data_IF_286768956920
#
_entry.id   IF_286768956920
#
_cell.length_a   1.000
_cell.length_b   1.000
_cell.length_c   1.000
_cell.angle_alpha   90.00
_cell.angle_beta   90.00
_cell.angle_gamma   90.00
#
_symmetry.space_group_name_H-M   'P 1'
#
loop_
_entity.id
_entity.type
_entity.pdbx_description
1 polymer ?
#
# COMPACT_ATOMS: atom_id res chain seq x y z
N UNK A 1 -30.76 21.25 33.07
CA UNK A 1 -30.19 20.62 32.47
C UNK A 1 -29.39 22.14 30.87
N UNK A 2 -28.46 22.65 30.98
CA UNK A 2 -28.75 23.40 29.81
C UNK A 2 -28.26 22.96 28.39
N UNK A 3 -29.20 22.30 27.71
CA UNK A 3 -28.70 21.49 26.31
C UNK A 3 -28.31 22.54 25.53
N UNK A 4 -27.29 23.16 25.10
CA UNK A 4 -26.54 24.11 24.09
C UNK A 4 -26.95 23.18 23.05
N UNK A 5 -27.66 23.82 22.40
CA UNK A 5 -27.93 23.48 20.46
C UNK A 5 -27.27 24.44 19.59
N UNK A 6 -26.15 23.19 19.59
CA UNK A 6 -25.28 23.80 18.71
C UNK A 6 -25.66 23.56 17.22
N UNK A 7 -25.34 24.80 16.61
CA UNK A 7 -26.14 25.40 15.52
C UNK A 7 -25.86 24.30 14.35
N UNK A 8 -26.25 23.31 13.33
CA UNK A 8 -25.64 22.28 12.78
C UNK A 8 -25.27 23.28 11.31
N UNK A 9 -24.13 23.12 11.13
CA UNK A 9 -22.88 23.39 10.33
C UNK A 9 -23.19 22.43 9.12
N UNK A 10 -24.36 22.89 7.85
CA UNK A 10 -24.28 21.94 6.74
C UNK A 10 -23.16 21.29 6.19
N UNK A 11 -21.80 21.95 6.09
CA UNK A 11 -20.85 22.33 5.50
C UNK A 11 -19.93 21.25 6.09
N UNK A 12 -19.99 21.37 7.16
CA UNK A 12 -19.37 20.20 7.97
C UNK A 12 -19.82 19.04 8.07
N UNK A 13 -21.33 19.03 7.84
CA UNK A 13 -21.82 17.62 7.91
C UNK A 13 -21.55 17.07 6.44
N UNK A 14 -21.79 17.37 5.56
CA UNK A 14 -21.29 17.54 4.23
C UNK A 14 -19.79 16.76 4.28
N UNK A 15 -18.92 17.37 4.41
CA UNK A 15 -17.79 16.78 4.90
C UNK A 15 -17.18 16.21 6.17
N UNK A 16 -17.98 15.74 6.76
CA UNK A 16 -18.33 14.49 7.84
C UNK A 16 -18.45 13.44 6.66
N UNK A 17 -19.66 13.76 6.57
CA UNK A 17 -19.95 12.17 5.44
C UNK A 17 -19.19 12.43 4.42
N UNK A 18 -18.70 13.03 3.40
CA UNK A 18 -17.09 12.87 2.32
C UNK A 18 -16.24 11.86 3.33
N UNK A 19 -15.80 11.94 4.42
CA UNK A 19 -14.46 11.87 5.43
C UNK A 19 -15.03 10.34 5.48
N UNK A 20 -16.56 9.72 6.14
CA UNK A 20 -17.07 8.57 6.16
C UNK A 20 -16.80 7.19 5.18
N UNK A 21 -17.11 8.55 4.06
CA UNK A 21 -17.50 7.30 2.50
C UNK A 21 -15.80 7.38 2.03
N UNK A 22 -14.95 8.51 2.24
CA UNK A 22 -13.28 7.85 1.81
C UNK A 22 -13.12 6.96 2.77
N UNK A 23 -13.42 6.74 3.96
CA UNK A 23 -12.88 5.59 4.91
C UNK A 23 -13.52 4.21 5.25
N UNK A 24 -15.06 4.50 4.20
CA UNK A 24 -15.59 3.05 3.73
C UNK A 24 -14.48 2.32 2.51
N UNK A 25 -14.07 3.13 1.76
CA UNK A 25 -13.22 2.55 0.05
C UNK A 25 -11.48 2.24 0.84
N UNK A 26 -11.08 2.91 1.92
CA UNK A 26 -9.77 2.61 2.82
C UNK A 26 -10.32 1.18 3.33
N UNK A 27 -11.47 1.14 3.78
CA UNK A 27 -11.60 -0.56 4.25
C UNK A 27 -11.72 -1.54 3.25
N UNK A 28 -12.08 -1.12 2.39
CA UNK A 28 -12.60 -1.79 1.06
C UNK A 28 -11.30 -2.18 0.74
N UNK A 29 -10.47 -1.55 0.41
CA UNK A 29 -8.91 -1.80 0.39
C UNK A 29 -8.19 -2.65 1.11
N UNK A 30 -8.16 -2.42 2.32
CA UNK A 30 -7.35 -3.42 3.78
C UNK A 30 -8.14 -4.23 3.21
N UNK A 31 -9.22 -4.70 2.83
CA UNK A 31 -9.68 -5.56 2.76
C UNK A 31 -8.91 -6.79 1.54
N UNK A 32 -8.96 -5.81 0.43
CA UNK A 32 -7.98 -6.46 -0.04
C UNK A 32 -6.72 -7.22 -0.35
N UNK A 33 -5.93 -6.22 0.37
CA UNK A 33 -4.81 -6.61 0.43
C UNK A 33 -4.78 -7.67 1.51
N UNK A 34 -5.62 -7.46 2.49
CA UNK A 34 -5.45 -8.95 3.09
C UNK A 34 -5.63 -10.16 2.50
N UNK A 35 -6.34 -10.21 1.69
CA UNK A 35 -6.96 -11.26 0.98
C UNK A 35 -5.60 -11.90 0.08
N UNK A 36 -5.01 -10.79 -0.58
CA UNK A 36 -3.64 -10.96 -1.26
C UNK A 36 -2.81 -11.53 -0.13
N UNK A 37 -2.97 -11.67 1.55
CA UNK A 37 -2.22 -11.90 2.31
C UNK A 37 -0.84 -10.82 2.61
N UNK A 38 -1.55 -9.92 2.33
CA UNK A 38 -0.19 -8.72 2.73
C UNK A 38 -0.93 -8.02 4.35
N UNK A 39 0.22 -8.28 4.97
CA UNK A 39 -0.54 -7.52 6.42
C UNK A 39 -0.02 -6.05 6.68
N UNK A 40 -0.86 -5.56 7.25
CA UNK A 40 -0.86 -4.06 7.27
C UNK A 40 -1.89 -3.42 8.97
N UNK A 41 -0.54 -3.54 9.73
CA UNK A 41 -1.10 -4.08 11.14
C UNK A 41 -0.77 -2.51 11.75
N UNK A 42 0.00 -1.34 11.31
CA UNK A 42 -0.08 -0.03 10.96
C UNK A 42 -1.33 0.78 10.78
N UNK A 43 -1.39 0.21 9.49
CA UNK A 43 -2.96 0.74 8.61
C UNK A 43 -4.31 0.82 9.88
N UNK A 44 -4.10 -0.77 10.00
CA UNK A 44 -5.55 -1.11 10.90
C UNK A 44 -5.32 -0.38 12.50
N UNK A 45 -4.14 -0.29 12.95
CA UNK A 45 -4.29 0.68 14.32
C UNK A 45 -4.71 2.01 13.94
N UNK A 46 -4.32 2.39 12.90
CA UNK A 46 -4.82 4.25 12.66
C UNK A 46 -6.35 3.55 12.57
N UNK A 47 -6.89 2.73 11.80
CA UNK A 47 -8.12 2.32 11.18
C UNK A 47 -9.24 2.72 12.26
N UNK A 48 -8.26 1.59 13.13
CA UNK A 48 -9.43 1.60 14.70
C UNK A 48 -9.37 2.91 15.39
N UNK A 49 -8.77 4.30 15.48
CA UNK A 49 -8.52 5.54 15.77
C UNK A 49 -9.40 5.93 15.24
N UNK A 50 -9.82 5.77 13.77
CA UNK A 50 -11.00 7.09 13.35
C UNK A 50 -12.67 6.88 13.54
N UNK A 51 -13.06 6.00 13.76
CA UNK A 51 -14.68 5.68 14.73
C UNK A 51 -14.83 5.85 15.50
N UNK A 52 -13.82 6.55 16.83
CA UNK A 52 -14.29 7.42 17.62
C UNK A 52 -14.00 8.70 17.17
N UNK A 53 -12.60 8.76 17.02
CA UNK A 53 -12.88 10.54 16.44
C UNK A 53 -13.96 11.08 15.36
N UNK A 54 -14.39 10.45 14.97
CA UNK A 54 -15.78 10.98 13.55
C UNK A 54 -16.64 10.94 14.51
N UNK A 55 -16.82 10.06 15.63
CA UNK A 55 -18.07 10.51 16.78
C UNK A 55 -17.69 11.57 17.16
N UNK A 56 -17.10 11.95 17.48
CA UNK A 56 -16.54 13.28 18.15
C UNK A 56 -16.79 14.71 17.59
N UNK A 57 -16.30 14.30 16.09
CA UNK A 57 -16.35 15.48 15.68
C UNK A 57 -17.57 15.93 15.03
N UNK A 58 -18.44 14.82 14.89
CA UNK A 58 -19.79 15.15 14.39
C UNK A 58 -20.66 15.42 15.66
N UNK A 59 -20.54 15.75 17.25
CA UNK A 59 -20.83 16.30 18.48
C UNK A 59 -20.30 17.61 17.96
N UNK A 60 -18.59 17.67 18.24
CA UNK A 60 -18.24 18.86 18.57
C UNK A 60 -18.63 20.15 17.42
N UNK A 61 -18.25 19.63 16.03
CA UNK A 61 -18.30 20.42 14.85
C UNK A 61 -17.06 21.41 14.58
N UNK A 62 -15.81 20.53 15.65
CA UNK A 62 -14.47 21.43 15.51
C UNK A 62 -14.30 21.51 14.30
N UNK A 63 -13.84 22.20 13.53
CA UNK A 63 -13.23 22.33 11.91
C UNK A 63 -11.45 21.31 12.45
N UNK A 64 -11.04 21.86 13.55
CA UNK A 64 -9.75 21.29 14.15
C UNK A 64 -10.34 19.53 14.19
N UNK A 65 -10.66 18.95 14.32
CA UNK A 65 -11.38 17.44 14.30
C UNK A 65 -11.74 16.69 13.14
N UNK A 66 -11.99 17.77 12.44
CA UNK A 66 -12.29 17.40 10.85
C UNK A 66 -10.70 17.49 9.99
N UNK A 67 -10.01 18.34 10.30
CA UNK A 67 -8.83 18.52 9.82
C UNK A 67 -7.72 17.00 10.37
N UNK A 68 -8.13 16.93 11.36
CA UNK A 68 -7.28 15.62 12.60
C UNK A 68 -7.51 14.40 11.54
N UNK A 69 -9.19 13.86 11.35
CA UNK A 69 -9.55 13.05 10.33
C UNK A 69 -9.34 12.97 9.06
N UNK A 70 -9.25 14.26 8.44
CA UNK A 70 -8.38 13.96 6.77
C UNK A 70 -6.91 13.93 6.98
N UNK A 71 -6.09 14.38 8.08
CA UNK A 71 -4.86 13.82 8.18
C UNK A 71 -4.89 12.29 8.52
N UNK A 72 -5.50 11.68 9.48
CA UNK A 72 -5.68 10.41 9.47
C UNK A 72 -5.80 9.71 8.50
N UNK A 73 -7.44 10.02 7.48
CA UNK A 73 -7.57 8.83 5.90
C UNK A 73 -5.77 9.24 5.33
N UNK A 74 -5.25 10.20 5.42
CA UNK A 74 -3.82 10.41 4.95
C UNK A 74 -2.65 9.56 5.32
N UNK A 75 -2.92 9.30 6.49
CA UNK A 75 -1.66 8.60 7.23
C UNK A 75 -2.02 6.57 6.68
N UNK A 76 -3.52 6.77 6.69
CA UNK A 76 -3.88 5.53 6.26
C UNK A 76 -3.60 4.96 5.11
N UNK A 77 -3.82 6.01 3.81
CA UNK A 77 -3.52 5.73 3.00
C UNK A 77 -1.71 5.47 2.44
N UNK A 78 -1.19 6.38 3.40
CA UNK A 78 0.41 6.17 2.89
C UNK A 78 0.68 5.01 2.92
N UNK A 79 0.21 3.96 4.73
CA UNK A 79 0.69 2.57 4.67
C UNK A 79 -0.27 1.59 3.82
N UNK A 80 -1.41 1.89 3.39
CA UNK A 80 -1.95 1.35 2.10
C UNK A 80 -1.07 1.04 1.07
N UNK A 81 -0.14 1.91 1.09
CA UNK A 81 -0.02 2.97 -0.45
C UNK A 81 1.74 1.84 -0.16
N UNK A 82 1.93 1.78 0.64
CA UNK A 82 3.29 0.85 1.40
C UNK A 82 3.13 -0.23 1.47
N UNK A 83 2.02 -1.19 1.64
CA UNK A 83 1.79 -2.45 1.46
C UNK A 83 1.71 -2.51 -0.21
N UNK A 84 0.59 -1.59 -0.94
CA UNK A 84 0.33 -2.28 -1.95
C UNK A 84 1.87 -2.13 -2.64
N UNK A 85 2.13 -1.38 -3.14
CA UNK A 85 3.47 -1.30 -3.66
C UNK A 85 4.75 -2.52 -2.98
N UNK A 86 4.53 -2.99 -2.10
CA UNK A 86 4.88 -4.58 -1.62
C UNK A 86 6.46 -3.94 -1.05
N UNK A 87 6.50 -4.94 -0.69
CA UNK A 87 8.47 -5.20 -0.40
C UNK A 87 9.10 -4.56 -2.11
N UNK A 88 10.55 -4.70 -2.06
CA UNK A 88 11.21 -5.18 -3.12
C UNK A 88 11.64 -5.81 -3.57
N UNK A 89 11.58 -6.88 -2.84
CA UNK A 89 11.44 -8.15 -2.97
C UNK A 89 10.48 -8.77 -3.98
N UNK A 90 9.14 -8.28 -3.56
CA UNK A 90 8.10 -8.80 -4.73
C UNK A 90 8.54 -7.82 -6.20
N UNK A 91 9.07 -7.00 -5.87
CA UNK A 91 8.85 -6.59 -7.23
C UNK A 91 10.03 -7.38 -7.83
N UNK A 92 11.61 -7.53 -7.70
CA UNK A 92 12.23 -8.67 -7.62
C UNK A 92 11.31 -9.70 -7.94
N UNK A 93 10.89 -10.48 -7.30
CA UNK A 93 10.36 -11.46 -7.59
C UNK A 93 9.32 -11.50 -9.31
N UNK A 94 8.31 -10.14 -8.86
CA UNK A 94 7.68 -10.60 -10.40
C UNK A 94 8.82 -9.86 -11.83
N UNK A 95 9.77 -9.20 -11.39
CA UNK A 95 10.58 -9.31 -12.80
C UNK A 95 11.40 -10.47 -13.11
N UNK A 96 11.78 -11.41 -11.66
CA UNK A 96 12.14 -12.75 -12.16
C UNK A 96 11.63 -13.51 -12.84
N UNK A 97 9.83 -13.63 -12.61
CA UNK A 97 8.49 -14.37 -13.61
C UNK A 97 8.79 -13.84 -14.67
N UNK A 98 9.07 -12.73 -15.02
CA UNK A 98 8.43 -11.74 -16.19
C UNK A 98 10.56 -12.22 -16.77
N UNK A 99 11.11 -12.18 -16.63
CA UNK A 99 12.45 -12.45 -17.37
C UNK A 99 12.29 -14.38 -17.84
N UNK A 100 11.55 -15.13 -17.00
CA UNK A 100 11.42 -16.27 -17.56
C UNK A 100 10.56 -16.75 -18.46
N UNK A 101 9.60 -15.89 -18.51
CA UNK A 101 8.40 -15.65 -19.58
C UNK A 101 9.37 -15.16 -20.48
N UNK A 102 9.61 -14.25 -20.51
CA UNK A 102 10.36 -13.50 -21.36
C UNK A 102 11.49 -14.63 -22.38
N UNK A 103 12.78 -15.46 -21.56
CA UNK A 103 13.13 -16.61 -21.78
C UNK A 103 12.32 -17.77 -23.05
N UNK A 104 11.55 -17.98 -22.14
CA UNK A 104 10.19 -18.90 -22.66
C UNK A 104 10.11 -18.63 -23.80
N UNK A 105 9.69 -17.28 -24.40
CA UNK A 105 8.79 -16.48 -25.62
C UNK A 105 10.12 -16.15 -26.53
N UNK A 106 11.41 -16.32 -25.89
CA UNK A 106 12.28 -16.37 -26.71
C UNK A 106 12.64 -14.46 -27.46
N UNK A 107 12.23 -14.27 -26.22
CA UNK A 107 12.09 -12.32 -26.29
C UNK A 107 13.99 -12.24 -25.34
N UNK A 108 14.78 -12.47 -26.01
CA UNK A 108 16.03 -12.16 -24.94
C UNK A 108 16.48 -10.97 -24.59
N UNK A 109 16.32 -9.58 -25.44
CA UNK A 109 16.28 -8.33 -25.50
C UNK A 109 15.44 -7.92 -24.03
N UNK A 110 14.13 -8.07 -23.76
CA UNK A 110 13.04 -8.20 -22.65
C UNK A 110 13.93 -9.01 -21.51
N UNK A 111 13.67 -10.27 -21.72
CA UNK A 111 14.57 -10.67 -20.35
C UNK A 111 15.74 -10.20 -20.26
N UNK A 112 16.44 -9.29 -20.85
CA UNK A 112 17.79 -8.78 -20.62
C UNK A 112 17.55 -7.86 -19.27
N UNK A 113 16.41 -6.54 -20.21
CA UNK A 113 16.34 -5.38 -19.65
C UNK A 113 16.04 -5.96 -17.63
N UNK A 114 14.91 -7.07 -17.53
CA UNK A 114 14.18 -7.43 -16.53
C UNK A 114 15.56 -7.94 -15.85
N UNK A 115 16.00 -8.54 -16.10
CA UNK A 115 17.96 -9.29 -15.71
C UNK A 115 18.56 -7.86 -14.61
N UNK A 116 18.50 -6.86 -15.75
CA UNK A 116 19.38 -5.67 -15.39
C UNK A 116 18.51 -4.71 -14.11
N UNK A 117 17.10 -4.85 -14.44
CA UNK A 117 16.72 -4.77 -13.12
C UNK A 117 16.51 -5.18 -11.78
N UNK A 118 16.53 -6.62 -11.99
CA UNK A 118 16.52 -7.26 -10.89
C UNK A 118 18.27 -6.84 -10.59
N UNK A 119 19.45 -7.00 -10.57
CA UNK A 119 20.65 -6.56 -10.63
C UNK A 119 20.54 -5.18 -9.79
N UNK A 120 20.12 -4.06 -10.21
CA UNK A 120 19.75 -2.80 -10.02
C UNK A 120 19.63 -2.86 -8.16
N UNK A 121 18.46 -3.33 -8.25
CA UNK A 121 17.19 -3.26 -7.26
C UNK A 121 17.91 -4.41 -6.05
N UNK A 122 18.78 -5.48 -6.51
CA UNK A 122 19.17 -6.84 -5.71
C UNK A 122 20.02 -6.22 -4.53
N UNK A 123 20.97 -4.76 -4.98
CA UNK A 123 21.59 -4.33 -4.00
C UNK A 123 20.66 -3.68 -2.31
N UNK A 124 19.55 -3.88 -2.40
CA UNK A 124 18.31 -2.70 -1.62
C UNK A 124 17.67 -3.54 -0.78
N UNK A 125 17.89 -5.02 -1.06
CA UNK A 125 17.26 -5.97 -0.51
C UNK A 125 17.86 -6.63 0.95
N UNK A 126 16.99 -6.98 1.59
CA UNK A 126 17.47 -7.38 3.16
C UNK A 126 18.29 -8.71 2.77
N UNK A 127 19.43 -9.11 3.52
CA UNK A 127 20.06 -10.16 3.67
C UNK A 127 19.37 -11.79 3.70
N UNK A 128 18.19 -11.95 3.95
CA UNK A 128 17.35 -13.32 4.29
C UNK A 128 16.62 -13.10 2.64
N UNK A 129 16.74 -12.17 2.54
CA UNK A 129 15.69 -12.33 0.79
C UNK A 129 16.90 -12.56 -0.19
N UNK A 130 18.35 -12.13 -0.12
CA UNK A 130 19.31 -12.14 -1.10
C UNK A 130 19.80 -13.39 -1.70
N UNK A 131 19.55 -14.65 -0.80
CA UNK A 131 19.45 -15.95 -1.41
C UNK A 131 19.01 -16.47 -2.52
N UNK A 132 17.70 -16.33 -2.40
CA UNK A 132 16.61 -16.56 -3.36
C UNK A 132 16.65 -15.65 -4.71
N UNK A 133 16.93 -14.49 -4.82
CA UNK A 133 16.98 -13.21 -5.57
C UNK A 133 18.44 -13.90 -6.46
N UNK A 134 19.63 -14.46 -6.01
CA UNK A 134 20.44 -14.55 -6.36
C UNK A 134 20.59 -15.93 -6.83
N UNK A 135 19.84 -16.92 -6.65
CA UNK A 135 20.10 -18.06 -7.09
C UNK A 135 19.27 -18.18 -8.62
N UNK A 136 18.22 -17.14 -8.37
CA UNK A 136 17.75 -17.22 -9.81
C UNK A 136 18.15 -16.06 -10.46
N UNK A 137 18.89 -15.39 -10.36
CA UNK A 137 19.86 -14.22 -11.07
C UNK A 137 21.18 -15.32 -11.79
N UNK A 138 21.25 -16.35 -11.28
CA UNK A 138 22.35 -17.19 -11.70
C UNK A 138 21.84 -17.82 -12.76
N UNK A 139 20.68 -18.14 -12.54
CA UNK A 139 19.78 -19.56 -13.51
C UNK A 139 19.31 -18.38 -14.58
N UNK A 140 19.12 -17.11 -14.66
CA UNK A 140 18.58 -16.43 -15.50
C UNK A 140 19.79 -15.94 -16.43
N UNK A 141 20.88 -15.52 -16.22
CA UNK A 141 22.46 -14.96 -16.53
C UNK A 141 22.84 -16.34 -17.63
N UNK A 142 22.75 -17.87 -16.85
CA UNK A 142 23.09 -18.56 -17.51
C UNK A 142 22.43 -19.03 -18.69
N UNK A 143 20.91 -18.96 -18.89
CA UNK A 143 19.71 -19.03 -19.39
C UNK A 143 19.88 -18.07 -21.33
N UNK A 144 20.52 -17.04 -20.25
CA UNK A 144 20.97 -15.51 -21.33
C UNK A 144 22.15 -15.37 -22.21
N UNK A 145 22.94 -16.71 -21.81
CA UNK A 145 24.61 -16.62 -22.12
C UNK A 145 24.68 -18.00 -23.19
N UNK A 146 23.42 -19.10 -22.66
CA UNK A 146 23.37 -20.52 -23.59
C UNK A 146 22.87 -19.97 -24.82
N UNK A 147 22.90 -19.00 -25.45
CA UNK A 147 22.11 -18.54 -26.53
C UNK A 147 23.31 -17.38 -27.44
#
# INVERSE_FOLDING_TARGET
MVVIKIPKDDEIEAELQELKDQFKEIKEEMSALRKMGKEIPEAENLALTFQPRMKIASVTYDRRDITKLKELLIEIRVELNAAKRGSDFDHILSAIREAYEFIRQKKFSEAKEKYKYIMEKYKEIDSDSRSLVYEACVDIHHKLKGK
#
